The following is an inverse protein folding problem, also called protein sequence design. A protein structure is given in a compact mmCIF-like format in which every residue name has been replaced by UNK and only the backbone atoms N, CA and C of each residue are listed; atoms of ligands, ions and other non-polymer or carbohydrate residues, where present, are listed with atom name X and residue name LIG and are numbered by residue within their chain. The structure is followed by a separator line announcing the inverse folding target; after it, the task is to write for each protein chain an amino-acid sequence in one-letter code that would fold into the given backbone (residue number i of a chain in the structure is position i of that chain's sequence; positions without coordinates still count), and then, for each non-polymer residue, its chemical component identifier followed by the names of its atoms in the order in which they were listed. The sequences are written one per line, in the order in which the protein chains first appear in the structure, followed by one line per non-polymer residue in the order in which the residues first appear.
data_IF_452177127145
#
_entry.id   IF_452177127145
#
_cell.length_a   1.000
_cell.length_b   1.000
_cell.length_c   1.000
_cell.angle_alpha   90.00
_cell.angle_beta   90.00
_cell.angle_gamma   90.00
#
_symmetry.space_group_name_H-M   'P 1'
#
loop_
_entity.id
_entity.type
_entity.pdbx_description
1 polymer ?
#
# COMPACT_ATOMS: atom_id res chain seq x y z
N UNK A 1 -4.67 2.58 -6.89
CA UNK A 1 -5.64 3.81 -6.34
C UNK A 1 -4.56 4.47 -5.02
N UNK A 2 -5.49 5.36 -4.89
CA UNK A 2 -4.18 6.33 -3.46
C UNK A 2 -5.83 6.49 -2.56
N UNK A 3 -5.22 5.77 -1.91
CA UNK A 3 -6.39 5.83 -0.75
C UNK A 3 -6.29 7.12 0.11
N UNK A 4 -7.16 7.71 0.42
CA UNK A 4 -6.66 8.70 2.24
C UNK A 4 -7.94 7.74 3.22
N UNK A 5 -7.46 8.25 4.04
CA UNK A 5 -8.21 7.82 5.68
C UNK A 5 -8.23 8.92 6.29
N UNK A 6 -9.63 9.38 6.49
CA UNK A 6 -9.69 10.49 7.04
C UNK A 6 -10.40 9.47 8.70
N UNK A 7 -10.36 10.35 9.80
CA UNK A 7 -11.49 10.42 10.58
C UNK A 7 -12.81 10.53 10.41
N UNK A 8 -14.13 9.94 11.03
CA UNK A 8 -15.05 10.67 10.47
C UNK A 8 -15.50 11.94 11.38
N UNK A 9 -14.67 12.37 12.67
CA UNK A 9 -14.87 14.01 13.21
C UNK A 9 -14.16 14.68 12.33
N UNK A 10 -15.02 15.85 12.14
CA UNK A 10 -14.49 17.15 11.37
C UNK A 10 -14.90 16.33 9.62
N UNK A 11 -15.01 15.37 9.47
CA UNK A 11 -15.39 14.83 8.09
C UNK A 11 -16.20 16.03 7.29
N UNK A 12 -16.03 16.35 6.26
CA UNK A 12 -17.42 17.15 5.49
C UNK A 12 -18.08 16.04 4.66
N UNK A 13 -19.19 15.56 4.84
CA UNK A 13 -19.90 14.76 4.32
C UNK A 13 -20.02 15.49 2.50
N UNK A 14 -20.47 16.46 2.25
CA UNK A 14 -20.66 17.21 0.97
C UNK A 14 -19.23 16.91 0.39
N UNK A 15 -18.38 16.56 0.86
CA UNK A 15 -17.15 15.82 -0.49
C UNK A 15 -17.19 15.29 -0.82
N UNK A 16 -17.84 14.20 0.12
CA UNK A 16 -18.51 12.78 -0.55
C UNK A 16 -19.05 12.44 -2.15
N UNK A 17 -19.46 12.79 -2.29
CA UNK A 17 -20.13 13.53 -3.79
C UNK A 17 -19.05 13.63 -4.85
N UNK A 18 -17.94 14.12 -4.91
CA UNK A 18 -16.80 13.85 -5.66
C UNK A 18 -15.69 12.44 -5.52
N UNK A 19 -16.33 11.55 -4.47
CA UNK A 19 -15.59 10.34 -4.24
C UNK A 19 -16.44 9.39 -5.23
N UNK A 20 -15.95 8.84 -5.90
CA UNK A 20 -16.51 7.98 -6.50
C UNK A 20 -16.23 6.55 -5.73
N UNK A 21 -15.60 6.22 -4.94
CA UNK A 21 -14.95 4.90 -4.04
C UNK A 21 -14.98 5.24 -2.35
N UNK A 22 -15.62 4.25 -1.33
CA UNK A 22 -16.28 5.00 -0.36
C UNK A 22 -16.12 3.71 0.23
N UNK A 23 -14.95 3.52 1.99
CA UNK A 23 -14.96 2.56 2.71
C UNK A 23 -15.55 3.19 3.97
N UNK A 24 -16.28 2.16 4.66
CA UNK A 24 -16.73 2.72 6.31
C UNK A 24 -16.22 1.90 7.04
N UNK A 25 -15.54 2.24 8.02
CA UNK A 25 -15.27 0.85 9.32
C UNK A 25 -15.36 2.03 10.37
N UNK A 26 -16.67 1.13 11.35
CA UNK A 26 -17.65 1.99 12.23
C UNK A 26 -17.75 0.89 13.51
N UNK A 27 -17.24 1.08 14.46
CA UNK A 27 -17.93 0.31 16.28
C UNK A 27 -19.11 1.10 16.17
N UNK A 28 -19.70 0.16 16.92
CA UNK A 28 -20.92 0.53 17.84
C UNK A 28 -20.73 0.76 19.21
N UNK A 29 -21.08 1.70 19.80
CA UNK A 29 -21.53 2.17 21.31
C UNK A 29 -22.48 1.82 22.40
N UNK A 30 -22.53 1.72 23.28
CA UNK A 30 -23.33 1.79 24.63
C UNK A 30 -24.60 0.98 24.01
N UNK A 31 -26.08 1.19 23.49
CA UNK A 31 -26.99 0.17 23.47
C UNK A 31 -27.28 0.88 21.65
N UNK A 32 -26.18 0.33 20.98
CA UNK A 32 -26.35 0.42 19.44
C UNK A 32 -26.37 1.96 18.98
N UNK A 33 -25.39 2.23 19.57
CA UNK A 33 -25.39 4.44 19.30
C UNK A 33 -23.91 4.16 18.28
N UNK A 34 -24.07 4.99 17.69
CA UNK A 34 -22.67 5.88 17.15
C UNK A 34 -21.82 5.70 18.37
N UNK A 35 -20.54 5.80 17.69
CA UNK A 35 -19.35 6.08 18.50
C UNK A 35 -19.61 7.32 18.74
N UNK A 36 -18.47 8.60 19.54
CA UNK A 36 -18.71 9.25 19.96
C UNK A 36 -18.21 10.60 18.56
N UNK A 37 -17.05 10.28 17.79
CA UNK A 37 -16.41 10.60 16.85
C UNK A 37 -17.04 10.74 15.40
N UNK A 38 -18.40 9.76 15.32
CA UNK A 38 -19.29 9.24 14.16
C UNK A 38 -20.43 9.72 14.08
N UNK A 39 -20.96 10.26 15.67
CA UNK A 39 -22.13 11.31 15.43
C UNK A 39 -22.60 12.03 14.96
N UNK A 40 -21.78 13.08 14.74
CA UNK A 40 -22.09 14.02 14.11
C UNK A 40 -21.91 14.23 12.53
N UNK A 41 -21.40 13.77 12.31
CA UNK A 41 -21.06 12.90 10.49
C UNK A 41 -22.60 12.02 9.94
N UNK A 42 -22.48 11.38 10.91
CA UNK A 42 -24.12 10.36 10.68
C UNK A 42 -25.28 10.98 11.07
N UNK A 43 -25.87 12.23 11.65
CA UNK A 43 -26.88 12.91 11.79
C UNK A 43 -26.81 13.75 10.44
N UNK A 44 -25.40 14.61 10.23
CA UNK A 44 -25.79 15.36 8.88
C UNK A 44 -25.94 14.28 7.40
N UNK A 45 -25.32 13.02 7.56
CA UNK A 45 -25.52 12.18 6.51
C UNK A 45 -27.00 11.82 6.40
N UNK A 46 -27.74 11.54 7.18
CA UNK A 46 -29.17 11.26 7.27
C UNK A 46 -29.77 12.24 6.54
N UNK A 47 -29.59 13.65 6.60
CA UNK A 47 -30.21 14.90 6.36
C UNK A 47 -29.92 15.42 5.01
N UNK A 48 -28.83 14.73 4.42
CA UNK A 48 -28.03 14.95 3.24
C UNK A 48 -28.35 14.80 1.97
N UNK A 49 -29.73 14.09 1.91
CA UNK A 49 -30.47 13.33 0.56
C UNK A 49 -29.27 12.45 -0.48
N UNK A 50 -29.81 12.31 -1.49
CA UNK A 50 -29.24 11.64 -2.38
C UNK A 50 -27.74 11.70 -3.08
N UNK A 51 -26.93 12.78 -2.49
CA UNK A 51 -25.76 13.39 -2.71
C UNK A 51 -24.49 11.95 -3.68
N UNK A 52 -24.67 10.56 -3.28
CA UNK A 52 -23.58 9.97 -3.57
C UNK A 52 -24.02 8.85 -4.77
N UNK A 53 -24.87 9.39 -5.58
CA UNK A 53 -25.49 8.62 -6.79
C UNK A 53 -24.34 8.21 -7.67
N UNK A 54 -22.99 8.38 -7.48
CA UNK A 54 -22.23 8.45 -8.65
C UNK A 54 -20.61 7.40 -7.67
N UNK A 55 -21.03 7.08 -6.16
CA UNK A 55 -20.34 6.43 -4.98
C UNK A 55 -20.43 5.35 -4.88
N UNK A 56 -19.37 4.57 -4.98
CA UNK A 56 -19.82 2.84 -4.61
C UNK A 56 -18.88 2.31 -3.66
N UNK A 57 -19.70 1.86 -2.41
CA UNK A 57 -19.03 1.60 -1.37
C UNK A 57 -19.32 0.35 -0.87
N UNK A 58 -18.29 0.06 0.31
CA UNK A 58 -18.56 -1.30 1.15
C UNK A 58 -18.64 -0.68 2.60
N UNK A 59 -19.39 -1.34 3.33
CA UNK A 59 -19.20 -1.29 5.09
C UNK A 59 -18.73 -2.16 6.23
N UNK A 60 -17.23 -1.94 7.10
CA UNK A 60 -17.28 -2.74 8.01
C UNK A 60 -17.89 -2.64 9.35
N UNK A 61 -18.38 -3.52 9.90
CA UNK A 61 -18.99 -2.80 11.47
C UNK A 61 -18.40 -3.41 12.18
N UNK A 62 -17.71 -3.17 13.04
CA UNK A 62 -17.48 -3.46 14.50
C UNK A 62 -18.26 -3.52 15.62
N UNK A 63 -18.61 -4.86 16.46
CA UNK A 63 -19.25 -4.86 17.65
C UNK A 63 -18.88 -6.28 18.39
N UNK A 64 -20.29 -6.40 19.02
CA UNK A 64 -19.73 -7.78 19.92
C UNK A 64 -21.18 -8.10 20.12
N UNK A 65 -20.92 -9.59 20.07
CA UNK A 65 -22.76 -10.43 20.05
C UNK A 65 -23.13 -10.89 21.28
N UNK A 66 -22.60 -10.16 22.43
CA UNK A 66 -23.00 -10.12 23.75
C UNK A 66 -23.85 -8.87 24.15
N UNK A 67 -24.19 -7.67 22.84
CA UNK A 67 -25.30 -6.91 23.39
C UNK A 67 -26.33 -7.59 22.25
N UNK A 68 -27.17 -6.51 22.79
CA UNK A 68 -28.86 -7.08 22.06
C UNK A 68 -28.41 -6.18 20.36
N UNK A 69 -28.04 -5.09 20.52
CA UNK A 69 -27.73 -4.61 18.99
C UNK A 69 -26.44 -4.44 18.97
N UNK A 70 -26.09 -5.73 18.19
CA UNK A 70 -24.79 -6.07 17.50
C UNK A 70 -24.64 -5.56 16.37
N UNK A 71 -23.49 -4.89 15.73
CA UNK A 71 -23.23 -4.09 14.81
C UNK A 71 -23.77 -2.77 14.29
N UNK A 72 -24.77 -2.49 14.98
CA UNK A 72 -26.09 -1.16 14.73
C UNK A 72 -25.70 -0.34 13.61
N UNK A 73 -24.71 0.10 14.70
CA UNK A 73 -24.30 1.69 14.22
C UNK A 73 -23.56 1.73 12.34
N UNK A 74 -22.90 0.54 12.10
CA UNK A 74 -22.23 0.19 10.98
C UNK A 74 -23.63 -0.52 9.86
N UNK A 75 -24.67 -1.11 10.58
CA UNK A 75 -25.67 -1.18 9.88
C UNK A 75 -26.31 -0.15 9.02
N UNK A 76 -26.51 1.02 10.18
CA UNK A 76 -26.99 2.23 9.79
C UNK A 76 -26.38 3.00 9.11
N UNK A 77 -25.12 3.24 9.00
CA UNK A 77 -24.18 3.54 7.86
C UNK A 77 -24.16 2.82 6.37
N UNK A 78 -24.31 1.73 6.58
CA UNK A 78 -24.63 0.90 5.58
C UNK A 78 -25.97 1.26 4.18
N UNK A 79 -27.33 1.47 5.41
CA UNK A 79 -28.55 2.04 4.84
C UNK A 79 -28.28 3.12 4.03
N UNK A 80 -27.88 4.18 5.30
CA UNK A 80 -27.81 5.84 4.78
C UNK A 80 -27.56 5.91 3.61
N UNK A 81 -25.73 5.30 3.30
CA UNK A 81 -25.31 5.50 2.48
C UNK A 81 -26.15 4.99 1.25
N UNK A 82 -26.41 3.79 1.16
CA UNK A 82 -27.79 3.53 -0.13
C UNK A 82 -29.01 4.59 0.02
N UNK A 83 -29.70 4.78 0.49
CA UNK A 83 -29.96 6.06 0.88
C UNK A 83 -30.37 7.31 0.12
N UNK A 84 -29.02 7.47 0.37
CA UNK A 84 -27.75 8.76 0.03
C UNK A 84 -27.70 8.51 -1.56
N UNK A 85 -27.64 7.12 -2.22
CA UNK A 85 -28.13 6.80 -3.72
C UNK A 85 -26.30 5.81 -3.77
N UNK A 86 -25.73 6.04 -3.25
CA UNK A 86 -24.62 4.99 -3.54
C UNK A 86 -24.72 3.47 -3.62
N UNK A 87 -23.91 2.84 -4.29
CA UNK A 87 -23.83 1.59 -5.23
C UNK A 87 -23.43 0.97 -3.61
N UNK A 88 -23.69 0.13 -3.45
CA UNK A 88 -23.12 -0.83 -2.46
C UNK A 88 -22.42 -2.29 -3.49
N UNK A 89 -21.71 -2.45 -3.76
CA UNK A 89 -20.48 -3.40 -4.46
C UNK A 89 -19.78 -4.20 -3.93
N UNK A 90 -19.43 -4.33 -2.29
CA UNK A 90 -19.40 -5.38 -1.36
C UNK A 90 -20.21 -5.16 -0.28
N UNK A 91 -20.42 -6.24 -0.21
CA UNK A 91 -22.11 -6.62 0.97
C UNK A 91 -21.20 -6.05 2.01
N UNK A 92 -21.86 -5.89 3.72
CA UNK A 92 -21.56 -5.27 4.64
C UNK A 92 -20.76 -6.68 5.29
N UNK A 93 -19.64 -6.52 5.84
CA UNK A 93 -19.29 -7.64 7.26
C UNK A 93 -19.58 -7.12 8.49
N UNK A 94 -20.16 -7.75 9.28
CA UNK A 94 -20.24 -7.68 10.95
C UNK A 94 -19.31 -8.38 11.51
N UNK A 95 -18.69 -7.37 12.23
CA UNK A 95 -17.12 -8.65 12.66
C UNK A 95 -17.94 -8.25 14.25
N UNK A 96 -17.59 -9.58 14.82
CA UNK A 96 -17.71 -9.77 16.59
C UNK A 96 -16.32 -9.42 17.26
N UNK A 97 -15.84 -9.64 18.23
CA UNK A 97 -14.49 -9.53 18.89
C UNK A 97 -13.60 -10.42 18.80
N UNK A 98 -13.35 -10.78 17.78
CA UNK A 98 -12.22 -11.51 16.91
C UNK A 98 -12.45 -11.40 15.49
N UNK A 99 -12.58 -9.72 15.61
CA UNK A 99 -12.81 -9.09 13.89
C UNK A 99 -11.87 -9.77 13.18
N UNK A 100 -10.33 -10.12 13.24
CA UNK A 100 -9.29 -9.60 12.56
C UNK A 100 -9.60 -10.71 10.92
N UNK A 101 -9.51 -11.58 11.08
CA UNK A 101 -9.93 -12.77 10.01
C UNK A 101 -11.25 -11.69 9.02
N UNK A 102 -12.42 -11.78 9.70
CA UNK A 102 -13.49 -11.18 8.87
C UNK A 102 -13.46 -10.24 8.78
N UNK A 103 -12.64 -9.28 9.01
CA UNK A 103 -12.24 -7.68 8.60
C UNK A 103 -11.03 -7.58 7.62
N UNK A 104 -10.30 -8.65 7.49
CA UNK A 104 -9.11 -8.74 6.78
C UNK A 104 -10.00 -9.30 5.33
N UNK A 105 -10.53 -10.81 5.48
CA UNK A 105 -11.49 -11.54 4.36
C UNK A 105 -12.26 -9.91 3.98
N UNK A 106 -13.24 -8.93 4.75
CA UNK A 106 -13.72 -7.65 3.77
C UNK A 106 -13.26 -6.85 3.29
N UNK A 107 -12.19 -6.53 3.69
CA UNK A 107 -11.02 -5.77 3.16
C UNK A 107 -10.39 -6.37 1.84
N UNK A 108 -10.47 -7.47 1.85
CA UNK A 108 -9.43 -8.42 0.41
C UNK A 108 -10.87 -8.13 -0.43
N UNK A 109 -12.02 -8.34 -0.11
CA UNK A 109 -13.20 -8.41 -1.23
C UNK A 109 -13.23 -7.28 -1.64
N UNK A 110 -13.39 -5.92 -0.50
CA UNK A 110 -13.92 -4.86 -0.73
C UNK A 110 -12.78 -4.01 -1.04
N UNK A 111 -11.60 -4.41 -1.60
CA UNK A 111 -10.68 -3.17 -2.02
C UNK A 111 -10.59 -3.60 -3.80
N UNK A 112 -11.02 -5.58 -4.01
CA UNK A 112 -11.01 -5.99 -5.33
C UNK A 112 -12.01 -5.46 -6.00
N UNK A 113 -13.32 -5.44 -5.72
CA UNK A 113 -14.24 -4.56 -5.77
C UNK A 113 -14.17 -3.25 -6.10
N UNK A 114 -13.58 -2.52 -5.65
CA UNK A 114 -13.44 -0.78 -5.35
C UNK A 114 -12.41 -0.64 -6.17
N UNK A 115 -11.35 -1.48 -6.99
CA UNK A 115 -10.26 -1.68 -8.00
C UNK A 115 -11.20 -1.76 -9.43
N UNK A 116 -12.43 -2.12 -9.71
CA UNK A 116 -13.02 -2.18 -10.91
C UNK A 116 -14.10 -1.10 -10.91
N UNK A 117 -14.24 0.21 -10.08
CA UNK A 117 -14.32 0.80 -10.12
C UNK A 117 -13.29 2.11 -10.80
N UNK A 118 -14.04 2.68 -12.16
CA UNK A 118 -13.06 3.70 -12.68
C UNK A 118 -13.20 5.33 -12.29
N UNK A 119 -12.40 6.19 -12.68
CA UNK A 119 -13.14 7.81 -12.15
C UNK A 119 -13.76 8.52 -12.14
N UNK A 120 -14.86 7.71 -13.48
CA UNK A 120 -15.97 8.20 -13.60
C UNK A 120 -17.28 7.28 -12.51
N UNK A 121 -17.02 6.73 -11.74
CA UNK A 121 -17.84 5.92 -10.57
C UNK A 121 -18.18 5.19 -11.58
N UNK A 122 -18.07 4.55 -12.25
CA UNK A 122 -18.33 3.22 -13.01
C UNK A 122 -18.01 1.93 -12.88
N UNK A 123 -18.89 1.07 -12.68
CA UNK A 123 -17.98 -0.46 -11.99
C UNK A 123 -18.01 -0.83 -12.93
N UNK A 124 -16.97 -1.78 -12.92
CA UNK A 124 -16.83 -2.86 -14.11
C UNK A 124 -16.88 -4.54 -13.58
N UNK A 125 -18.00 -4.77 -13.31
CA UNK A 125 -18.14 -5.89 -13.07
C UNK A 125 -17.68 -7.26 -13.89
N UNK A 126 -17.05 -6.98 -15.07
CA UNK A 126 -16.32 -8.09 -15.68
C UNK A 126 -14.81 -8.36 -15.07
N UNK A 127 -14.15 -7.04 -14.70
CA UNK A 127 -12.56 -7.15 -14.41
C UNK A 127 -12.85 -7.68 -12.43
N UNK A 128 -14.05 -8.04 -11.71
CA UNK A 128 -13.83 -8.44 -10.58
C UNK A 128 -13.11 -9.56 -10.26
N UNK A 129 -13.28 -10.90 -11.13
CA UNK A 129 -12.51 -12.28 -11.21
C UNK A 129 -11.17 -11.96 -11.38
N UNK A 130 -10.52 -10.95 -12.29
CA UNK A 130 -9.10 -10.72 -12.23
C UNK A 130 -8.63 -10.02 -11.22
N UNK A 131 -9.41 -9.14 -10.56
CA UNK A 131 -8.81 -7.99 -9.85
C UNK A 131 -8.77 -9.32 -8.62
N UNK A 132 -9.90 -9.55 -8.28
CA UNK A 132 -9.63 -11.37 -7.01
C UNK A 132 -8.53 -12.18 -7.25
N UNK A 133 -8.26 -12.32 -7.82
CA UNK A 133 -7.34 -13.21 -8.48
C UNK A 133 -5.90 -12.82 -8.54
N UNK A 134 -6.09 -11.42 -8.78
CA UNK A 134 -4.87 -10.71 -8.64
C UNK A 134 -4.15 -10.18 -7.28
N UNK A 135 -5.27 -9.70 -6.40
CA UNK A 135 -5.35 -10.10 -4.75
C UNK A 135 -4.94 -10.81 -4.32
N UNK A 136 -5.13 -11.89 -4.59
CA UNK A 136 -5.03 -13.69 -4.23
C UNK A 136 -3.66 -14.04 -4.05
N UNK A 137 -2.95 -13.40 -5.35
CA UNK A 137 -2.06 -13.54 -6.13
C UNK A 137 -1.84 -15.20 -7.10
N UNK A 138 -2.62 -15.48 -7.88
CA UNK A 138 -3.18 -16.30 -8.72
C UNK A 138 -2.88 -15.33 -10.15
N UNK A 139 -1.94 -16.78 -10.81
CA UNK A 139 -1.55 -16.11 -12.49
C UNK A 139 -3.35 -15.83 -13.03
N UNK A 140 -3.39 -14.94 -13.73
CA UNK A 140 -4.15 -15.00 -14.64
C UNK A 140 -3.59 -15.12 -16.29
N UNK A 141 -3.95 -16.36 -16.67
CA UNK A 141 -3.85 -15.91 -18.15
C UNK A 141 -4.74 -15.58 -19.28
N UNK A 142 -4.13 -14.52 -19.81
CA UNK A 142 -4.76 -13.74 -20.19
C UNK A 142 -4.99 -13.55 -21.84
N UNK A 143 -5.87 -14.35 -22.73
CA UNK A 143 -6.55 -14.57 -23.91
C UNK A 143 -6.44 -13.70 -24.78
N UNK A 144 -5.14 -13.62 -25.74
CA UNK A 144 -4.76 -12.41 -26.37
C UNK A 144 -5.61 -12.40 -27.71
N UNK A 145 -6.72 -11.41 -27.73
CA UNK A 145 -7.82 -11.20 -29.13
C UNK A 145 -6.40 -10.23 -30.23
N UNK A 146 -6.92 -10.89 -31.32
CA UNK A 146 -5.57 -11.31 -32.39
C UNK A 146 -4.95 -9.77 -32.64
N UNK A 147 -3.51 -9.29 -32.71
CA UNK A 147 -2.97 -8.50 -33.23
C UNK A 147 -2.51 -8.65 -34.75
N UNK A 148 -2.63 -8.47 -36.03
CA UNK A 148 -2.12 -8.31 -36.97
C UNK A 148 -0.56 -8.12 -36.81
N UNK A 149 0.00 -8.76 -37.69
CA UNK A 149 1.47 -8.66 -37.76
C UNK A 149 2.53 -7.56 -38.35
N UNK A 150 3.63 -7.46 -37.56
CA UNK A 150 5.20 -7.53 -38.81
C UNK A 150 6.00 -6.98 -37.60
N UNK A 151 7.34 -8.45 -37.60
CA UNK A 151 8.37 -8.07 -37.97
C UNK A 151 9.34 -8.82 -36.62
N UNK A 152 9.20 -10.21 -37.13
CA UNK A 152 10.10 -10.64 -36.24
C UNK A 152 11.81 -10.63 -36.28
N UNK A 153 12.33 -10.96 -35.36
CA UNK A 153 13.91 -11.53 -35.60
C UNK A 153 14.41 -12.22 -34.18
N UNK A 154 13.93 -13.28 -34.41
CA UNK A 154 15.28 -14.28 -33.21
C UNK A 154 15.83 -14.14 -32.00
N UNK A 155 15.20 -14.66 -31.13
CA UNK A 155 16.39 -15.25 -29.99
C UNK A 155 17.60 -15.59 -30.20
N UNK A 156 18.74 -15.46 -30.02
CA UNK A 156 19.71 -16.94 -29.07
C UNK A 156 20.53 -16.78 -28.03
N UNK A 157 20.12 -16.93 -27.03
CA UNK A 157 20.86 -16.98 -26.10
C UNK A 157 22.37 -17.62 -26.19
N UNK A 158 23.50 -17.25 -25.51
CA UNK A 158 24.20 -17.60 -24.79
C UNK A 158 25.17 -16.77 -24.41
N UNK A 159 25.67 -17.04 -22.74
CA UNK A 159 26.83 -16.88 -21.76
C UNK A 159 28.15 -15.83 -21.66
N UNK A 160 27.76 -15.23 -20.33
CA UNK A 160 29.09 -14.95 -20.04
C UNK A 160 30.21 -14.18 -20.50
N UNK A 161 30.53 -12.76 -19.62
CA UNK A 161 31.71 -12.76 -19.04
C UNK A 161 31.24 -11.41 -17.94
N UNK A 162 31.73 -11.75 -17.03
CA UNK A 162 31.38 -11.32 -15.91
C UNK A 162 31.84 -9.50 -15.94
N UNK A 163 31.85 -8.17 -16.02
CA UNK A 163 32.64 -7.20 -16.22
C UNK A 163 32.04 -6.21 -15.14
N UNK A 164 31.39 -6.09 -14.07
CA UNK A 164 30.91 -5.27 -13.10
C UNK A 164 31.51 -4.70 -11.99
N UNK A 165 32.56 -4.18 -11.88
CA UNK A 165 33.65 -4.07 -10.95
C UNK A 165 33.31 -3.76 -9.19
N UNK A 166 33.67 -4.31 -8.44
CA UNK A 166 33.21 -4.32 -6.54
C UNK A 166 33.91 -3.09 -6.72
N UNK A 167 32.68 -2.26 -6.79
CA UNK A 167 33.25 -0.59 -5.88
C UNK A 167 33.14 -1.01 -4.57
N UNK A 168 34.01 -0.44 -3.79
CA UNK A 168 33.78 -0.54 -2.45
C UNK A 168 33.09 0.74 -1.96
N UNK A 169 31.92 0.39 -0.56
CA UNK A 169 31.03 1.24 0.30
C UNK A 169 31.42 2.78 0.57
N UNK A 170 31.57 3.96 -0.25
CA UNK A 170 31.95 4.82 0.46
C UNK A 170 31.19 5.00 1.29
N UNK A 171 29.59 4.59 1.21
CA UNK A 171 28.70 5.23 2.61
C UNK A 171 29.28 4.69 3.93
N UNK A 172 30.08 3.16 3.71
CA UNK A 172 30.07 2.97 5.41
C UNK A 172 31.61 3.46 5.86
N UNK A 173 32.32 3.89 5.04
CA UNK A 173 33.53 4.69 4.76
C UNK A 173 33.22 6.11 5.65
N UNK A 174 32.35 6.66 5.11
CA UNK A 174 31.89 7.91 5.68
C UNK A 174 31.18 7.98 7.05
N UNK A 175 30.32 7.12 6.90
CA UNK A 175 29.47 6.64 8.39
C UNK A 175 30.96 6.46 9.41
N UNK A 176 31.48 5.71 9.10
CA UNK A 176 32.69 5.15 10.41
C UNK A 176 33.56 6.49 10.34
N UNK A 177 34.01 7.26 9.55
CA UNK A 177 34.63 8.55 9.64
C UNK A 177 34.13 9.23 10.15
N UNK A 178 32.30 9.85 10.00
CA UNK A 178 31.88 11.02 10.68
C UNK A 178 31.57 10.08 12.49
N UNK A 179 31.26 9.13 12.22
CA UNK A 179 31.00 8.82 13.93
C UNK A 179 32.40 8.68 14.99
N UNK A 180 33.50 8.74 14.73
CA UNK A 180 34.56 8.64 15.67
C UNK A 180 34.62 7.42 16.47
N UNK A 181 34.22 6.58 16.20
CA UNK A 181 34.29 5.37 16.63
C UNK A 181 33.66 5.43 18.55
N UNK A 182 32.96 6.03 18.45
CA UNK A 182 31.42 6.03 19.63
C UNK A 182 30.93 4.70 19.29
N UNK A 183 31.16 3.73 20.76
CA UNK A 183 30.11 2.39 20.59
C UNK A 183 29.02 2.37 20.84
N UNK A 184 28.11 2.56 19.64
CA UNK A 184 26.82 2.07 19.45
C UNK A 184 26.04 1.59 20.89
N UNK A 185 25.30 2.18 21.52
CA UNK A 185 25.03 1.91 23.02
C UNK A 185 23.98 -0.07 23.16
N UNK A 186 23.95 -0.53 23.80
CA UNK A 186 23.97 -1.77 23.59
C UNK A 186 22.34 -2.20 24.06
N UNK A 187 21.30 -1.42 24.24
CA UNK A 187 19.85 -1.44 24.40
C UNK A 187 18.96 -0.16 24.05
N UNK A 188 17.96 -0.63 23.44
CA UNK A 188 16.39 0.68 22.93
C UNK A 188 16.40 1.51 21.96
N UNK A 189 15.29 1.17 21.21
CA UNK A 189 14.82 1.91 19.88
C UNK A 189 15.04 3.33 20.27
N UNK A 190 14.01 3.47 21.86
CA UNK A 190 13.66 4.56 22.40
C UNK A 190 15.11 5.47 22.45
N UNK A 191 15.94 5.17 23.14
CA UNK A 191 17.22 6.28 23.11
C UNK A 191 17.79 6.29 21.83
N UNK A 192 17.84 5.39 21.07
CA UNK A 192 18.38 5.69 19.40
C UNK A 192 17.82 6.69 18.76
N UNK A 193 16.52 6.99 18.94
CA UNK A 193 15.32 7.60 18.09
C UNK A 193 15.94 8.92 17.94
N UNK A 194 16.25 9.76 18.95
CA UNK A 194 16.95 11.10 18.72
C UNK A 194 18.07 11.50 18.10
N UNK A 195 19.04 10.29 18.49
CA UNK A 195 20.68 10.45 17.64
C UNK A 195 20.06 9.54 15.89
N UNK A 196 19.43 8.43 16.05
CA UNK A 196 19.03 8.51 14.66
C UNK A 196 18.26 9.75 14.04
N UNK A 197 17.59 10.48 14.22
CA UNK A 197 16.92 11.66 13.94
C UNK A 197 18.16 12.91 13.41
N UNK A 198 18.89 13.38 14.10
CA UNK A 198 19.75 13.72 13.90
C UNK A 198 20.64 13.26 12.79
N UNK A 199 21.18 12.33 12.72
CA UNK A 199 22.42 11.10 12.01
C UNK A 199 21.36 11.67 10.86
N UNK A 200 20.22 11.16 10.67
CA UNK A 200 19.24 11.16 9.55
C UNK A 200 19.18 12.43 8.40
N UNK A 201 19.09 13.76 9.67
CA UNK A 201 19.20 15.24 9.25
C UNK A 201 20.27 15.26 8.59
N UNK A 202 21.35 14.54 8.74
CA UNK A 202 23.00 15.28 8.32
C UNK A 202 23.05 14.38 7.25
N UNK A 203 22.37 13.15 7.00
CA UNK A 203 22.92 12.53 5.75
C UNK A 203 21.93 12.59 4.67
N UNK A 204 20.34 13.01 5.30
CA UNK A 204 19.46 13.60 4.15
C UNK A 204 19.78 15.01 3.40
N UNK A 205 20.68 15.54 4.32
CA UNK A 205 21.62 17.22 3.90
C UNK A 205 22.62 16.68 2.49
N UNK A 206 22.90 15.21 2.79
CA UNK A 206 25.01 15.16 2.51
C UNK A 206 24.55 14.17 1.21
N UNK A 207 22.97 13.86 0.55
CA UNK A 207 22.80 13.16 -0.35
C UNK A 207 22.25 13.61 -1.39
N UNK A 208 22.57 13.44 -2.78
CA UNK A 208 21.60 13.80 -4.04
C UNK A 208 20.29 13.87 -4.02
N UNK A 209 19.92 15.23 -3.95
CA UNK A 209 18.35 15.01 -4.19
C UNK A 209 17.36 15.54 -5.46
N UNK A 210 16.60 14.86 -6.54
CA UNK A 210 15.44 15.72 -7.10
C UNK A 210 15.74 14.67 -8.08
N UNK A 211 15.07 15.09 -9.80
CA UNK A 211 14.50 14.26 -10.59
C UNK A 211 15.77 13.43 -11.53
N UNK A 212 16.65 14.48 -11.25
CA UNK A 212 17.75 13.44 -11.63
C UNK A 212 18.79 12.37 -11.06
N UNK A 213 18.04 12.21 -10.50
CA UNK A 213 18.52 10.39 -9.23
C UNK A 213 17.56 9.59 -9.45
N UNK A 214 17.66 8.27 -9.40
CA UNK A 214 17.28 7.33 -9.22
C UNK A 214 17.80 6.38 -8.26
N UNK A 215 16.97 5.44 -7.73
CA UNK A 215 17.38 4.32 -6.64
C UNK A 215 17.80 3.16 -7.55
N UNK A 216 18.66 2.59 -6.95
CA UNK A 216 18.72 1.12 -7.81
C UNK A 216 18.89 0.04 -6.72
N UNK A 217 18.55 -1.36 -6.72
CA UNK A 217 18.57 -2.27 -6.01
C UNK A 217 19.45 -3.46 -6.06
N UNK A 218 20.28 -3.65 -5.35
CA UNK A 218 21.69 -4.62 -5.12
C UNK A 218 20.96 -6.24 -5.21
N UNK A 219 20.29 -7.04 -5.61
CA UNK A 219 19.88 -7.98 -5.90
C UNK A 219 20.12 -9.23 -5.24
N UNK A 220 21.60 -9.16 -5.38
CA UNK A 220 22.62 -10.34 -4.34
C UNK A 220 22.39 -9.67 -2.51
N UNK A 221 22.05 -8.32 -1.93
CA UNK A 221 22.54 -7.95 -0.56
C UNK A 221 20.58 -7.89 -0.88
N UNK A 222 19.65 -7.57 -1.71
CA UNK A 222 17.84 -7.34 -0.94
C UNK A 222 17.72 -9.06 -0.42
N UNK A 223 17.30 -8.44 0.92
CA UNK A 223 16.71 -9.69 1.23
C UNK A 223 15.03 -9.77 1.55
N UNK A 224 14.23 -8.59 0.34
CA UNK A 224 13.01 -8.93 0.50
C UNK A 224 11.69 -8.29 1.13
N UNK A 225 12.95 -7.78 2.89
CA UNK A 225 11.95 -7.43 4.13
C UNK A 225 11.22 -6.10 4.19
N UNK A 226 11.14 -5.56 2.28
CA UNK A 226 9.73 -4.42 1.89
C UNK A 226 10.22 -2.93 2.46
N UNK A 227 10.66 -2.99 4.07
CA UNK A 227 11.16 -1.84 4.15
C UNK A 227 11.54 -0.46 3.16
N UNK A 228 11.34 -0.81 2.06
CA UNK A 228 12.02 0.30 1.29
C UNK A 228 10.91 0.99 0.98
N UNK A 229 9.53 -0.10 0.61
CA UNK A 229 8.42 -0.04 0.12
C UNK A 229 7.80 0.75 0.82
N UNK A 230 8.07 0.48 1.93
CA UNK A 230 6.91 1.46 3.22
C UNK A 230 7.35 3.10 3.20
N UNK A 231 8.78 2.98 2.69
CA UNK A 231 9.33 4.34 3.06
C UNK A 231 9.26 4.95 1.56
N UNK A 232 8.40 4.99 0.56
CA UNK A 232 8.69 5.36 -0.26
C UNK A 232 6.85 6.07 -0.78
N UNK A 233 7.34 6.88 -0.34
CA UNK A 233 5.68 7.87 -0.72
C UNK A 233 5.57 8.31 -1.91
N UNK A 234 6.33 7.63 -2.92
CA UNK A 234 5.86 7.97 -4.44
C UNK A 234 5.59 6.55 -5.25
N UNK A 235 5.33 5.41 -4.37
CA UNK A 235 5.30 4.00 -4.90
C UNK A 235 5.80 3.32 -6.12
N UNK A 236 7.09 3.95 -5.92
CA UNK A 236 7.71 3.78 -7.05
C UNK A 236 8.92 2.29 -6.87
N UNK A 237 8.40 1.85 -6.11
CA UNK A 237 9.08 0.72 -5.12
C UNK A 237 8.29 -0.61 -5.25
N UNK A 238 8.37 -1.42 -6.34
CA UNK A 238 7.67 -3.01 -6.33
C UNK A 238 8.29 -3.95 -5.72
N UNK A 239 7.82 -5.29 -5.43
CA UNK A 239 8.31 -6.25 -4.81
C UNK A 239 7.89 -7.66 -5.97
N UNK A 240 9.39 -7.83 -6.68
CA UNK A 240 9.23 -8.87 -7.74
C UNK A 240 9.89 -10.57 -7.13
N UNK A 241 9.44 -11.28 -7.57
CA UNK A 241 9.60 -12.57 -7.55
C UNK A 241 11.32 -12.94 -8.09
N UNK A 242 11.76 -13.50 -6.68
CA UNK A 242 13.04 -13.33 -7.93
C UNK A 242 13.74 -15.21 -7.51
N UNK A 243 13.84 -15.67 -8.46
CA UNK A 243 14.77 -17.18 -8.29
C UNK A 243 16.15 -17.33 -7.90
N UNK A 244 16.06 -17.94 -6.66
CA UNK A 244 17.05 -18.14 -6.18
C UNK A 244 17.18 -19.53 -6.22
N UNK A 245 18.39 -19.69 -7.26
CA UNK A 245 18.66 -21.52 -7.35
C UNK A 245 19.71 -21.66 -5.76
N UNK A 246 18.75 -21.64 -4.69
CA UNK A 246 18.78 -22.75 -3.75
C UNK A 246 18.82 -24.02 -3.59
N UNK A 247 19.59 -25.42 -3.32
CA UNK A 247 19.49 -26.42 -3.32
C UNK A 247 18.32 -27.05 -2.84
N UNK A 248 17.42 -26.67 -2.12
CA UNK A 248 16.02 -26.67 -1.40
C UNK A 248 14.88 -26.02 -2.45
N UNK A 249 14.49 -26.58 -2.68
CA UNK A 249 12.94 -26.21 -4.21
C UNK A 249 11.75 -25.77 -3.28
N UNK A 250 11.88 -24.78 -1.76
CA UNK A 250 10.83 -23.93 -1.42
C UNK A 250 11.09 -22.96 -0.77
N UNK A 251 12.12 -21.90 -1.46
CA UNK A 251 12.24 -20.45 -0.66
C UNK A 251 11.76 -19.56 -1.95
N UNK A 252 10.78 -19.13 -2.50
CA UNK A 252 10.77 -17.85 -3.03
C UNK A 252 11.18 -16.81 -2.51
N UNK A 253 12.15 -15.85 -3.28
CA UNK A 253 13.20 -14.87 -2.36
C UNK A 253 12.43 -13.33 -3.39
N UNK A 254 11.64 -12.73 -2.37
CA UNK A 254 11.11 -11.57 -3.34
C UNK A 254 12.48 -10.72 -3.28
N UNK A 255 12.10 -9.67 -4.20
CA UNK A 255 13.19 -8.73 -4.20
C UNK A 255 12.83 -7.28 -4.48
N UNK A 256 13.37 -5.83 -4.06
CA UNK A 256 12.85 -4.40 -4.57
C UNK A 256 13.15 -4.34 -5.99
N UNK A 257 12.47 -3.91 -6.20
CA UNK A 257 12.31 -3.50 -7.92
C UNK A 257 12.22 -2.19 -8.07
N UNK A 258 13.04 -0.73 -8.52
CA UNK A 258 12.62 0.27 -8.85
C UNK A 258 11.95 0.49 -9.75
N UNK A 259 10.92 1.45 -9.80
CA UNK A 259 10.15 1.90 -11.13
C UNK A 259 10.36 3.14 -11.74
N UNK A 260 11.13 3.44 -12.28
CA UNK A 260 11.94 4.65 -13.40
C UNK A 260 11.49 6.23 -13.65
N UNK A 261 9.90 5.56 -13.92
CA UNK A 261 8.89 6.58 -14.34
C UNK A 261 8.80 7.20 -13.30
N UNK A 262 8.11 6.76 -12.21
CA UNK A 262 7.51 7.49 -10.99
C UNK A 262 8.45 7.33 -9.21
N UNK A 263 9.70 6.90 -9.88
CA UNK A 263 10.90 7.33 -8.82
C UNK A 263 11.44 8.97 -9.08
N UNK A 264 11.35 9.69 -7.83
CA UNK A 264 11.66 10.72 -7.87
C UNK A 264 13.01 11.25 -7.28
N UNK A 265 13.71 10.85 -7.08
CA UNK A 265 14.94 10.72 -6.58
C UNK A 265 15.10 11.05 -4.88
N UNK A 266 13.92 10.88 -4.42
CA UNK A 266 14.21 11.70 -2.87
C UNK A 266 15.05 10.61 -1.67
N UNK A 267 15.64 9.44 -2.34
CA UNK A 267 16.62 8.67 -1.34
C UNK A 267 16.17 8.04 -0.27
N UNK A 268 15.03 8.22 0.14
CA UNK A 268 14.58 7.37 1.59
C UNK A 268 14.22 5.99 1.75
N UNK A 269 14.23 5.37 0.63
CA UNK A 269 14.24 3.65 0.20
C UNK A 269 15.58 3.38 0.63
N UNK A 270 16.90 3.59 0.00
CA UNK A 270 18.38 3.98 0.28
C UNK A 270 18.36 3.88 1.97
N UNK A 271 17.80 4.52 2.50
CA UNK A 271 17.96 4.47 4.11
C UNK A 271 17.01 3.86 5.28
N UNK A 272 16.07 3.42 4.02
CA UNK A 272 14.95 2.56 5.04
C UNK A 272 15.74 1.04 4.84
N UNK A 273 16.23 0.74 3.57
CA UNK A 273 17.43 -0.35 3.68
C UNK A 273 18.03 -1.03 4.71
N UNK A 274 17.45 -2.23 5.46
CA UNK A 274 18.50 -2.87 6.79
C UNK A 274 20.15 -3.32 6.09
N UNK A 275 20.17 -3.85 4.87
CA UNK A 275 20.98 -4.88 4.37
C UNK A 275 21.43 -3.74 3.16
N UNK A 276 21.57 -2.26 3.29
CA UNK A 276 22.18 -1.40 2.13
C UNK A 276 22.00 -2.17 0.39
N UNK A 277 21.27 -2.82 0.11
CA UNK A 277 20.89 -3.44 -0.96
C UNK A 277 20.37 -2.34 -1.92
N UNK A 278 20.05 -0.80 -1.48
CA UNK A 278 19.71 0.31 -2.77
C UNK A 278 20.77 1.24 -2.36
N UNK A 279 21.03 1.89 -3.55
CA UNK A 279 22.13 3.15 -3.84
C UNK A 279 20.89 4.14 -4.69
N UNK A 280 21.80 5.25 -4.80
CA UNK A 280 21.38 6.45 -5.68
C UNK A 280 22.16 6.32 -6.65
N UNK A 281 21.86 6.62 -8.10
CA UNK A 281 22.47 7.39 -9.42
C UNK A 281 21.69 8.39 -10.00
N UNK A 282 22.95 8.82 -10.76
CA UNK A 282 22.55 10.11 -11.85
C UNK A 282 21.44 9.30 -13.06
N UNK A 283 20.21 9.89 -13.08
CA UNK A 283 19.46 9.94 -14.65
C UNK A 283 20.66 10.02 -15.38
N UNK A 284 21.55 9.75 -16.56
CA UNK A 284 21.94 10.24 -17.30
C UNK A 284 21.22 10.27 -18.41
#
# INVERSE_FOLDING_TARGET
MNPTVHDMDGFDIKSMSGMSRVMIVCSTWGEGEMPDNAEELYEIAVEAGKILTNTNFSVCALGDTGYDLFCQSGKDWDKTLEAMGGSRIHDRVDCDVDFEDPAEQWMNGAMSKLACVDNEGTFQANLVDDMVAYASGAEIETEELPQENAGTTAYQAMETASLFFHKPNKWLKRVKEAVNDETLPTTGIEKAKDMFKELRKLTLKALPQGKDYIALVDNEKCIGCTQCVYYCNFASIDMISWDLNARTSQFESKKALILDDTCVGCTLCAFACPVEAITMESKV
#
